data_IF_852473237182
#
_entry.id   IF_852473237182
#
_cell.length_a   1.000
_cell.length_b   1.000
_cell.length_c   1.000
_cell.angle_alpha   90.00
_cell.angle_beta   90.00
_cell.angle_gamma   90.00
#
_symmetry.space_group_name_H-M   'P 1'
#
loop_
_entity.id
_entity.type
_entity.pdbx_description
1 polymer ?
#
# COMPACT_ATOMS: atom_id res chain seq x y z
N UNK A 1 23.24 -1.81 13.92
CA UNK A 1 23.70 -1.91 12.76
C UNK A 1 22.13 -2.68 11.88
N UNK A 2 21.92 -1.93 10.74
CA UNK A 2 20.74 -2.58 10.39
C UNK A 2 21.77 -3.75 9.13
N UNK A 3 20.72 -5.00 9.43
CA UNK A 3 20.82 -6.47 8.48
C UNK A 3 20.49 -6.26 7.18
N UNK A 4 19.41 -6.29 6.73
CA UNK A 4 18.61 -6.09 5.67
C UNK A 4 17.26 -5.59 6.06
N UNK A 5 17.01 -5.23 4.23
CA UNK A 5 15.72 -4.29 4.29
C UNK A 5 14.79 -5.11 3.33
N UNK A 6 13.81 -5.35 3.54
CA UNK A 6 12.43 -5.95 2.84
C UNK A 6 11.22 -5.14 2.63
N UNK A 7 11.11 -5.42 1.74
CA UNK A 7 9.58 -3.62 1.35
C UNK A 7 8.53 -4.51 0.46
N UNK A 8 7.44 -4.11 1.33
CA UNK A 8 6.05 -4.37 0.47
C UNK A 8 5.20 -2.86 -0.06
N UNK A 9 5.46 -3.10 -1.53
CA UNK A 9 4.88 -2.28 -2.19
C UNK A 9 3.95 -2.45 -2.93
N UNK A 10 2.74 -1.57 -3.52
CA UNK A 10 1.62 -2.09 -4.58
C UNK A 10 2.35 -1.62 -5.88
N UNK A 11 1.84 -2.35 -6.84
CA UNK A 11 2.07 -2.58 -8.11
C UNK A 11 0.92 -1.42 -8.77
N UNK A 12 -0.23 -1.53 -8.72
CA UNK A 12 -1.42 -0.79 -9.07
C UNK A 12 -1.84 0.31 -8.00
N UNK A 13 -3.28 0.24 -8.38
CA UNK A 13 -4.03 1.83 -8.26
C UNK A 13 -4.05 2.03 -6.74
N UNK A 14 -3.67 1.18 -5.70
CA UNK A 14 -3.51 0.53 -4.28
C UNK A 14 -4.77 -0.26 -4.17
N UNK A 15 -4.89 -0.83 -2.78
CA UNK A 15 -6.46 -1.67 -2.11
C UNK A 15 -5.37 -3.10 -2.71
N UNK A 16 -4.14 -3.57 -3.22
CA UNK A 16 -3.55 -5.11 -3.76
C UNK A 16 -3.63 -5.85 -2.46
N UNK A 17 -3.81 -5.73 -1.25
CA UNK A 17 -4.29 -6.29 -0.22
C UNK A 17 -2.30 -6.94 0.43
N UNK A 18 -1.79 -4.93 0.41
CA UNK A 18 -0.22 -5.34 0.91
C UNK A 18 -0.75 -5.65 2.63
N UNK A 19 -1.59 -5.56 3.24
CA UNK A 19 -1.71 -5.64 4.99
C UNK A 19 -1.52 -7.21 5.02
N UNK A 20 -2.44 -7.97 3.69
CA UNK A 20 -2.30 -9.30 4.11
C UNK A 20 -1.00 -10.10 3.93
N UNK A 21 -0.54 -9.20 2.58
CA UNK A 21 1.25 -10.05 2.44
C UNK A 21 2.09 -9.44 4.09
N UNK A 22 1.98 -8.41 4.43
CA UNK A 22 2.70 -7.92 5.41
C UNK A 22 2.80 -8.97 6.84
N UNK A 23 1.04 -9.44 6.58
CA UNK A 23 0.73 -10.48 7.88
C UNK A 23 1.14 -11.63 7.85
N UNK A 24 1.22 -12.49 6.84
CA UNK A 24 1.74 -14.00 6.38
C UNK A 24 3.62 -13.65 6.82
N UNK A 25 4.45 -12.21 6.06
CA UNK A 25 5.54 -11.88 6.59
C UNK A 25 5.99 -12.17 7.76
N UNK A 26 5.55 -11.66 8.49
CA UNK A 26 5.77 -11.04 9.75
C UNK A 26 5.17 -12.77 10.92
N UNK A 27 4.51 -13.71 10.09
CA UNK A 27 4.01 -15.14 10.73
C UNK A 27 5.31 -16.15 10.29
N UNK A 28 5.62 -15.47 9.39
CA UNK A 28 6.87 -16.55 9.42
C UNK A 28 8.16 -16.19 8.98
N UNK A 29 8.18 -14.99 8.79
CA UNK A 29 10.10 -14.33 9.28
C UNK A 29 9.95 -13.31 10.68
N UNK A 30 11.64 -13.25 11.13
CA UNK A 30 11.55 -12.59 12.35
C UNK A 30 11.72 -11.23 11.51
N UNK A 31 11.38 -10.55 11.91
CA UNK A 31 11.56 -8.75 11.27
C UNK A 31 11.93 -7.96 13.27
N UNK A 32 12.91 -7.31 13.28
CA UNK A 32 12.94 -6.29 14.72
C UNK A 32 11.81 -4.69 14.34
N UNK A 33 11.67 -4.81 13.09
CA UNK A 33 11.26 -3.26 12.83
C UNK A 33 9.91 -3.93 11.85
N UNK A 34 9.04 -2.97 11.78
CA UNK A 34 7.58 -2.97 10.63
C UNK A 34 7.55 -1.25 10.24
N UNK A 35 8.15 -0.51 9.05
CA UNK A 35 8.59 0.87 9.53
C UNK A 35 7.26 1.34 8.24
N UNK A 36 6.43 2.36 7.93
CA UNK A 36 5.51 2.73 7.31
C UNK A 36 6.93 4.19 6.50
N UNK A 37 6.87 4.08 5.65
CA UNK A 37 8.10 5.23 4.76
C UNK A 37 7.01 6.71 4.19
N UNK A 38 5.86 6.21 3.89
CA UNK A 38 5.25 7.26 3.06
C UNK A 38 3.49 7.70 3.12
N UNK A 39 2.98 8.17 2.77
CA UNK A 39 1.42 8.57 3.43
C UNK A 39 0.97 8.74 4.63
N UNK A 40 0.11 8.84 4.95
CA UNK A 40 -0.78 8.99 6.29
C UNK A 40 -2.14 8.71 6.66
N UNK A 41 -3.00 9.00 7.27
CA UNK A 41 -4.02 8.41 7.39
C UNK A 41 -5.01 8.06 6.51
N UNK A 42 -4.99 8.55 5.12
CA UNK A 42 -5.53 8.27 3.98
C UNK A 42 -5.15 6.44 3.70
N UNK A 43 -4.33 6.19 3.89
CA UNK A 43 -3.93 4.86 4.07
C UNK A 43 -4.92 3.81 4.93
N UNK A 44 -5.26 2.50 4.46
CA UNK A 44 -6.18 1.81 4.95
C UNK A 44 -5.51 0.56 4.66
N UNK A 45 -4.81 -0.60 6.04
CA UNK A 45 -4.51 -1.57 6.10
C UNK A 45 -5.19 -2.48 6.61
N UNK A 46 -5.80 -3.95 5.80
CA UNK A 46 -6.81 -4.36 6.38
C UNK A 46 -6.11 -5.90 6.97
N UNK A 47 -5.94 -6.51 7.91
CA UNK A 47 -4.92 -7.65 8.59
C UNK A 47 -5.64 -8.44 9.27
N UNK A 48 -6.26 -9.94 9.06
CA UNK A 48 -6.70 -10.74 9.73
C UNK A 48 -5.67 -11.38 11.00
N UNK A 49 -6.16 -11.21 12.02
CA UNK A 49 -5.02 -12.31 12.78
C UNK A 49 -6.70 -12.52 14.44
N UNK A 50 -5.92 -14.46 13.97
CA UNK A 50 -6.65 -15.16 14.80
C UNK A 50 -8.64 -14.93 14.47
N UNK A 51 -8.73 -15.23 13.30
CA UNK A 51 -10.16 -15.04 12.75
C UNK A 51 -10.94 -13.78 13.43
N UNK A 52 -10.00 -12.90 13.24
CA UNK A 52 -10.45 -11.26 13.56
C UNK A 52 -9.88 -9.89 12.72
N UNK A 53 -10.95 -9.35 12.21
CA UNK A 53 -10.43 -8.19 11.02
C UNK A 53 -9.92 -6.62 12.12
N UNK A 54 -8.76 -6.80 11.77
CA UNK A 54 -8.41 -5.53 12.22
C UNK A 54 -8.06 -4.27 11.05
N UNK A 55 -7.93 -3.52 11.54
CA UNK A 55 -7.66 -2.36 10.74
C UNK A 55 -6.41 -0.78 11.08
N UNK A 56 -5.66 -0.92 10.56
CA UNK A 56 -4.56 0.21 10.42
C UNK A 56 -4.17 1.50 9.18
N UNK A 57 -4.46 2.82 9.85
CA UNK A 57 -4.04 3.58 9.00
C UNK A 57 -2.62 4.09 8.78
N UNK A 58 -1.91 4.93 9.38
CA UNK A 58 -0.52 5.56 9.53
C UNK A 58 0.00 4.78 10.76
N UNK A 59 -0.75 3.59 11.45
CA UNK A 59 0.31 3.09 12.51
C UNK A 59 0.62 1.92 11.71
N UNK A 60 1.89 1.35 11.65
CA UNK A 60 2.42 0.61 10.67
C UNK A 60 1.41 -1.23 11.40
N UNK A 61 1.36 -2.13 10.86
CA UNK A 61 1.09 -3.34 10.94
C UNK A 61 1.75 -4.22 11.88
N UNK A 62 2.98 -4.08 11.71
CA UNK A 62 3.66 -4.91 13.05
C UNK A 62 3.27 -4.47 14.31
N UNK A 63 2.60 -3.65 14.78
CA UNK A 63 2.13 -3.36 16.29
C UNK A 63 1.16 -4.58 16.56
N UNK A 64 0.24 -5.17 14.94
CA UNK A 64 -0.66 -6.37 15.70
C UNK A 64 0.15 -7.70 16.35
N UNK A 65 1.31 -7.80 15.80
CA UNK A 65 2.22 -8.79 16.03
C UNK A 65 3.49 -8.64 16.69
N UNK A 66 3.10 -7.74 18.02
CA UNK A 66 4.11 -7.35 18.87
C UNK A 66 5.51 -7.03 18.38
N UNK A 67 5.57 -6.06 17.58
CA UNK A 67 6.95 -5.75 16.54
C UNK A 67 7.31 -3.93 16.80
N UNK A 68 8.25 -3.65 17.18
CA UNK A 68 8.65 -2.80 16.65
C UNK A 68 8.16 -1.92 15.84
N UNK A 69 7.32 -0.49 15.66
CA UNK A 69 6.93 0.13 14.30
C UNK A 69 7.37 1.54 14.46
N UNK A 70 8.03 1.83 13.06
CA UNK A 70 8.23 3.45 12.74
C UNK A 70 7.45 4.17 11.74
N UNK A 71 6.90 5.16 12.07
CA UNK A 71 6.45 6.03 11.42
C UNK A 71 7.24 6.94 11.25
N UNK A 72 7.62 6.89 9.67
CA UNK A 72 8.93 7.63 9.14
C UNK A 72 8.72 8.40 8.49
N UNK A 73 10.03 9.85 8.78
CA UNK A 73 9.92 11.03 7.96
C UNK A 73 9.25 11.81 7.00
N UNK A 74 8.90 10.62 6.17
CA UNK A 74 8.29 11.71 5.16
C UNK A 74 6.95 10.90 5.31
N UNK A 75 6.00 10.10 6.36
CA UNK A 75 4.59 10.23 6.63
C UNK A 75 4.40 11.83 7.08
N UNK A 76 2.71 11.83 6.90
CA UNK A 76 2.24 13.06 7.18
C UNK A 76 1.05 13.01 8.43
N UNK A 77 1.20 13.35 9.87
CA UNK A 77 0.35 12.67 10.74
C UNK A 77 -0.12 14.20 11.38
N UNK A 78 -1.88 13.54 11.22
CA UNK A 78 -3.00 14.55 11.84
C UNK A 78 -2.91 13.79 13.70
N UNK A 79 -2.83 14.78 14.30
CA UNK A 79 -2.59 14.10 15.87
C UNK A 79 -3.76 13.53 15.96
N UNK A 80 -5.05 13.68 15.75
CA UNK A 80 -6.19 13.70 16.08
C UNK A 80 -6.63 11.85 15.71
N UNK A 81 -5.96 11.92 14.55
CA UNK A 81 -6.24 10.75 13.40
C UNK A 81 -5.66 10.05 14.24
N UNK A 82 -4.06 9.59 14.62
CA UNK A 82 -3.27 9.28 15.63
C UNK A 82 -3.59 8.47 16.70
N UNK A 83 -4.14 9.65 17.22
CA UNK A 83 -4.67 9.13 18.56
C UNK A 83 -5.48 8.40 18.93
N UNK A 84 -6.53 8.56 17.89
CA UNK A 84 -7.74 7.61 17.88
C UNK A 84 -7.31 6.44 17.45
N UNK A 85 -6.38 6.18 16.08
CA UNK A 85 -5.73 4.96 16.20
C UNK A 85 -5.15 4.14 17.41
N UNK A 86 -4.37 4.85 17.83
CA UNK A 86 -3.27 4.39 19.21
C UNK A 86 -4.84 3.43 20.30
N UNK A 87 -5.71 4.42 20.70
CA UNK A 87 -6.72 4.26 21.24
C UNK A 87 -7.41 2.90 20.82
N UNK A 88 -8.08 2.81 19.90
CA UNK A 88 -8.63 1.92 18.95
C UNK A 88 -7.40 0.44 18.95
N UNK A 89 -6.46 0.54 18.94
CA UNK A 89 -5.20 -0.42 18.74
C UNK A 89 -5.79 -1.38 20.28
N UNK A 90 -5.09 -0.41 21.56
CA UNK A 90 -4.63 -0.41 22.87
C UNK A 90 -6.10 -1.36 23.59
N UNK A 91 -7.61 -0.37 23.32
CA UNK A 91 -8.96 -0.86 23.51
C UNK A 91 -8.81 -2.51 23.40
N UNK A 92 -7.85 -2.78 21.91
CA UNK A 92 -8.11 -4.54 20.97
C UNK A 92 -6.88 -5.13 22.08
N UNK A 93 -5.85 -4.75 22.77
CA UNK A 93 -5.16 -5.31 23.81
C UNK A 93 -3.93 -5.61 22.71
N UNK A 94 -3.57 -4.54 22.03
CA UNK A 94 -2.49 -4.33 21.44
C UNK A 94 -1.15 -3.49 21.92
N UNK A 95 -0.16 -4.11 21.99
CA UNK A 95 0.89 -3.12 23.15
C UNK A 95 1.48 -1.62 22.33
N UNK A 96 0.89 -0.08 22.24
CA UNK A 96 1.12 0.41 21.74
C UNK A 96 2.65 1.36 22.22
N UNK A 97 3.44 0.51 23.08
CA UNK A 97 4.73 1.20 23.99
C UNK A 97 5.33 0.53 22.53
N UNK A 98 5.45 -0.11 21.77
CA UNK A 98 6.43 -0.38 20.31
C UNK A 98 6.45 0.32 19.51
N UNK A 99 5.68 1.41 19.38
CA UNK A 99 5.18 2.44 18.46
C UNK A 99 6.44 3.12 18.68
N UNK A 100 7.44 3.57 17.47
CA UNK A 100 7.86 5.34 17.66
C UNK A 100 7.38 5.76 16.74
N UNK A 101 7.43 7.03 16.44
CA UNK A 101 7.20 8.16 15.47
C UNK A 101 8.89 8.84 15.69
N UNK A 102 9.13 9.44 14.04
CA UNK A 102 9.97 10.24 13.21
C UNK A 102 10.02 11.19 14.22
N UNK A 103 11.00 12.43 14.68
CA UNK A 103 10.83 13.44 14.96
C UNK A 103 10.29 14.75 13.71
N UNK A 104 10.61 14.26 12.65
CA UNK A 104 10.60 14.61 11.54
C UNK A 104 9.43 14.67 10.33
N UNK A 105 8.61 13.69 11.03
CA UNK A 105 7.21 13.70 10.28
C UNK A 105 6.52 15.39 10.26
N UNK A 106 5.58 15.42 9.61
CA UNK A 106 5.23 16.61 9.29
C UNK A 106 3.69 16.84 10.20
N UNK A 107 3.42 17.67 10.41
CA UNK A 107 1.87 17.60 11.04
C UNK A 107 1.11 18.27 10.25
N UNK A 108 0.01 17.72 10.29
CA UNK A 108 -1.33 17.79 9.01
C UNK A 108 -2.27 18.77 10.18
N UNK A 109 -2.53 19.95 10.07
CA UNK A 109 -2.92 21.35 11.05
C UNK A 109 -4.58 21.15 10.41
N UNK A 110 -5.57 21.47 11.11
CA UNK A 110 -6.81 21.97 10.84
C UNK A 110 -6.74 22.60 9.52
N UNK A 111 -6.24 23.56 9.38
CA UNK A 111 -6.12 24.32 8.13
C UNK A 111 -5.94 23.72 6.98
N UNK A 112 -5.55 22.56 7.15
CA UNK A 112 -4.34 21.83 5.90
C UNK A 112 -5.99 21.15 5.50
N UNK A 113 -6.71 20.22 6.61
CA UNK A 113 -7.97 19.76 5.97
C UNK A 113 -9.02 20.24 5.73
N UNK A 114 -9.57 21.11 6.13
CA UNK A 114 -10.06 22.71 5.62
C UNK A 114 -10.07 22.85 3.61
N UNK A 115 -8.82 22.92 3.82
CA UNK A 115 -8.37 23.20 2.26
C UNK A 115 -8.20 22.02 1.11
N UNK A 116 -7.75 20.74 1.90
CA UNK A 116 -8.26 19.63 1.45
C UNK A 116 -9.25 19.00 0.85
N UNK A 117 -10.30 19.42 1.85
CA UNK A 117 -11.96 19.02 1.82
C UNK A 117 -12.17 19.79 0.71
N UNK A 118 -12.16 20.59 0.16
CA UNK A 118 -12.67 21.02 -1.12
C UNK A 118 -12.26 20.72 -2.51
N UNK A 119 -11.49 20.10 -2.23
CA UNK A 119 -10.43 18.91 -3.74
C UNK A 119 -11.33 17.61 -3.91
N UNK A 120 -12.26 17.76 -4.83
CA UNK A 120 -12.95 16.92 -5.45
C UNK A 120 -12.21 15.34 -5.17
N UNK A 121 -10.78 16.01 -5.75
CA UNK A 121 -10.04 14.37 -6.39
C UNK A 121 -8.88 14.24 -4.72
N UNK A 122 -8.89 14.42 -3.78
CA UNK A 122 -8.70 13.95 -2.55
C UNK A 122 -9.34 13.55 -1.64
N UNK A 123 -8.89 12.70 -0.71
CA UNK A 123 -9.32 12.07 0.63
C UNK A 123 -10.02 12.99 1.44
N UNK A 124 -9.54 14.39 1.31
CA UNK A 124 -9.87 15.15 2.55
C UNK A 124 -9.26 15.13 3.57
N UNK A 125 -8.17 14.58 3.66
CA UNK A 125 -7.02 13.99 4.79
C UNK A 125 -5.95 15.27 5.48
N UNK A 126 -5.84 16.15 4.29
CA UNK A 126 -5.08 17.51 4.26
C UNK A 126 -3.36 16.73 4.27
N UNK A 127 -3.46 15.54 3.36
CA UNK A 127 -1.97 15.66 2.66
C UNK A 127 -1.38 15.97 1.97
N UNK A 128 -2.65 16.66 1.41
CA UNK A 128 -1.81 17.26 -0.45
C UNK A 128 -1.16 19.07 0.51
N UNK A 129 -2.23 19.47 0.61
CA UNK A 129 -1.96 20.74 1.55
C UNK A 129 -0.39 21.42 2.26
N UNK A 130 -0.16 19.81 3.06
CA UNK A 130 1.15 19.70 4.13
C UNK A 130 2.06 19.02 3.48
N UNK A 131 1.74 18.65 2.05
CA UNK A 131 3.15 17.85 1.33
C UNK A 131 3.52 19.29 0.82
N UNK A 132 2.57 19.94 0.07
CA UNK A 132 2.73 21.50 -0.52
C UNK A 132 3.58 22.22 0.73
N UNK A 133 3.49 22.56 1.88
CA UNK A 133 3.99 22.97 2.79
C UNK A 133 5.40 22.56 3.34
N UNK A 134 5.54 21.59 3.39
CA UNK A 134 6.86 20.64 3.20
C UNK A 134 7.66 21.64 2.26
N UNK A 135 7.23 21.08 1.23
CA UNK A 135 8.34 21.64 0.23
C UNK A 135 8.75 23.27 -0.03
N UNK A 136 7.62 23.67 0.24
CA UNK A 136 7.87 24.95 0.83
C UNK A 136 8.86 25.37 2.20
N UNK A 137 9.05 24.54 3.06
CA UNK A 137 9.81 24.42 3.92
C UNK A 137 8.55 25.61 5.46
N UNK A 138 7.46 25.18 5.50
CA UNK A 138 6.20 25.84 6.40
C UNK A 138 5.84 24.90 6.54
N UNK A 139 5.85 23.65 6.96
CA UNK A 139 5.24 22.30 7.99
C UNK A 139 6.00 22.26 8.45
N UNK A 140 4.72 22.45 9.92
CA UNK A 140 5.68 22.04 11.46
C UNK A 140 6.29 20.51 11.19
N UNK A 141 7.35 20.07 12.20
CA UNK A 141 7.56 19.13 12.64
C UNK A 141 7.29 18.42 13.61
N UNK A 142 7.33 17.24 13.98
CA UNK A 142 6.91 16.65 15.15
C UNK A 142 7.34 17.59 16.34
N UNK A 143 8.98 17.33 16.23
CA UNK A 143 9.89 17.81 17.39
C UNK A 143 9.89 19.30 17.43
N UNK A 144 9.33 20.26 16.55
CA UNK A 144 9.17 21.51 17.29
C UNK A 144 7.69 22.19 17.36
N UNK A 145 6.24 21.08 17.64
CA UNK A 145 5.62 21.06 18.55
C UNK A 145 5.13 19.75 18.39
N UNK A 146 5.58 18.94 19.40
CA UNK A 146 5.26 17.88 19.95
C UNK A 146 4.43 17.67 21.46
N UNK A 147 3.45 17.20 20.89
CA UNK A 147 2.21 17.46 22.08
C UNK A 147 2.54 16.39 23.51
N UNK A 148 2.88 16.71 24.60
CA UNK A 148 2.93 16.00 25.57
C UNK A 148 2.65 14.41 25.80
N UNK A 149 1.88 14.22 25.11
CA UNK A 149 1.27 12.53 25.28
C UNK A 149 1.88 11.52 24.54
N UNK A 150 2.98 12.62 23.21
CA UNK A 150 3.38 11.73 21.83
C UNK A 150 5.14 11.70 22.00
N UNK A 151 5.72 12.68 23.38
CA UNK A 151 6.83 12.75 23.63
C UNK A 151 7.44 11.50 23.98
N UNK A 152 7.08 10.46 24.32
CA UNK A 152 7.66 8.94 24.87
C UNK A 152 7.84 8.16 23.31
N UNK A 153 7.04 8.72 22.62
CA UNK A 153 6.83 7.79 21.24
C UNK A 153 7.88 7.88 20.47
N UNK A 154 8.32 9.12 20.48
CA UNK A 154 9.66 10.02 20.16
C UNK A 154 10.63 8.97 19.61
N UNK A 155 11.07 8.78 18.34
CA UNK A 155 12.78 8.03 18.13
C UNK A 155 13.49 8.91 18.19
N UNK A 156 14.44 8.06 19.04
CA UNK A 156 15.42 8.31 19.69
C UNK A 156 16.92 7.67 19.36
N UNK A 157 16.89 6.89 18.38
CA UNK A 157 17.45 5.66 18.04
C UNK A 157 17.73 5.55 16.50
N UNK A 158 18.71 5.40 16.36
CA UNK A 158 18.59 4.59 14.95
C UNK A 158 18.28 3.33 15.07
N UNK A 159 17.72 3.20 13.36
CA UNK A 159 17.40 2.23 12.75
C UNK A 159 18.26 0.34 12.77
N UNK A 160 17.81 -0.50 13.38
CA UNK A 160 18.65 -1.42 13.67
C UNK A 160 17.69 -3.04 13.10
N UNK A 161 18.74 -3.97 12.66
CA UNK A 161 18.48 -5.66 12.88
C UNK A 161 17.84 -5.48 11.61
N UNK A 162 16.56 -6.38 11.53
CA UNK A 162 15.88 -7.05 10.23
C UNK A 162 14.55 -5.56 9.91
N UNK A 163 14.20 -5.33 9.04
CA UNK A 163 13.67 -4.37 8.81
C UNK A 163 12.38 -4.67 7.61
N UNK A 164 11.32 -4.60 8.04
CA UNK A 164 10.33 -4.83 7.16
C UNK A 164 9.63 -3.41 6.84
N UNK A 165 9.27 -3.07 5.31
CA UNK A 165 8.97 -1.40 5.23
C UNK A 165 7.62 -1.72 4.43
N UNK A 166 6.59 -1.14 4.79
CA UNK A 166 5.23 -1.37 4.66
C UNK A 166 4.57 0.43 3.56
N UNK A 167 4.21 0.11 2.38
CA UNK A 167 3.97 0.99 1.75
C UNK A 167 2.45 1.11 1.88
N UNK A 168 2.10 2.57 1.42
CA UNK A 168 1.32 3.24 1.45
C UNK A 168 0.82 3.22 -0.29
N UNK A 169 -0.30 3.05 -0.72
CA UNK A 169 -1.01 3.59 -1.74
C UNK A 169 -0.62 2.57 -2.53
N UNK A 170 -0.25 2.85 -4.49
CA UNK A 170 0.50 1.65 -5.66
C UNK A 170 0.94 2.90 -6.76
N UNK A 171 1.92 2.13 -7.30
CA UNK A 171 2.75 2.50 -8.01
C UNK A 171 1.77 3.57 -8.59
N UNK A 172 0.61 3.74 -9.74
CA UNK A 172 0.18 4.43 -10.57
C UNK A 172 -0.68 5.57 -9.58
N UNK A 173 -0.68 5.14 -8.60
CA UNK A 173 -0.98 6.37 -7.55
C UNK A 173 0.40 7.23 -7.35
N UNK A 174 1.71 7.28 -7.85
CA UNK A 174 3.02 7.55 -7.24
C UNK A 174 2.75 9.31 -7.77
N UNK A 175 3.17 10.12 -7.43
CA UNK A 175 3.58 11.34 -7.54
C UNK A 175 3.94 11.63 -9.10
N UNK A 176 5.18 10.87 -9.66
CA UNK A 176 5.76 11.05 -10.41
C UNK A 176 5.66 9.99 -11.50
N UNK A 177 4.83 9.26 -11.22
CA UNK A 177 4.74 8.25 -12.47
C UNK A 177 3.13 7.62 -12.44
N UNK A 178 2.42 8.07 -11.81
CA UNK A 178 0.82 8.08 -11.95
C UNK A 178 0.20 9.26 -13.11
N UNK A 179 -0.80 8.94 -13.33
CA UNK A 179 -1.90 10.06 -14.34
C UNK A 179 -1.87 11.08 -13.37
N UNK A 180 -0.79 12.37 -13.40
CA UNK A 180 -0.97 13.97 -12.77
C UNK A 180 -1.78 14.28 -13.34
N UNK A 181 -3.10 15.09 -12.38
CA UNK A 181 -3.02 14.83 -11.15
C UNK A 181 -3.35 13.98 -10.23
N UNK A 182 -3.79 13.29 -10.93
CA UNK A 182 -5.06 12.11 -10.22
C UNK A 182 -3.97 11.12 -9.95
N UNK A 183 -3.07 11.91 -8.96
CA UNK A 183 -2.29 11.04 -8.14
C UNK A 183 -2.32 10.93 -6.20
N UNK A 184 -1.30 10.13 -5.78
CA UNK A 184 -0.94 10.66 -3.94
C UNK A 184 -0.04 12.16 -4.19
N UNK A 185 -0.04 12.62 -3.06
CA UNK A 185 1.00 13.37 -3.00
C UNK A 185 2.12 13.40 -2.27
N UNK A 186 2.73 11.59 -2.70
CA UNK A 186 3.85 11.09 -2.20
C UNK A 186 4.57 10.02 -2.61
N UNK A 187 5.76 9.66 -2.61
CA UNK A 187 6.77 8.68 -3.23
C UNK A 187 6.17 7.50 -2.93
N UNK A 188 5.82 6.73 -3.72
CA UNK A 188 4.90 5.23 -3.12
C UNK A 188 6.38 3.87 -3.47
N UNK A 189 7.45 4.48 -4.48
CA UNK A 189 8.31 3.46 -4.83
C UNK A 189 9.06 3.20 -3.57
N UNK A 190 9.45 1.90 -3.66
CA UNK A 190 10.73 0.87 -2.90
C UNK A 190 11.69 2.09 -2.50
N UNK A 191 12.59 2.54 -3.58
CA UNK A 191 13.64 3.52 -3.28
C UNK A 191 13.19 4.38 -2.33
N UNK A 192 11.98 5.29 -1.92
CA UNK A 192 11.91 6.59 -1.09
C UNK A 192 12.13 5.84 0.40
N UNK A 193 12.03 4.46 0.59
CA UNK A 193 11.98 3.86 2.10
C UNK A 193 13.28 4.00 2.55
N UNK A 194 14.45 4.28 1.88
CA UNK A 194 15.91 4.82 2.33
C UNK A 194 15.82 6.23 3.20
N UNK A 195 14.56 6.99 3.19
CA UNK A 195 14.71 8.20 3.97
C UNK A 195 14.13 7.34 5.49
N UNK A 196 14.07 6.26 5.36
CA UNK A 196 14.15 5.77 6.96
C UNK A 196 15.40 5.80 6.98
N UNK A 197 16.39 6.20 6.50
CA UNK A 197 17.97 6.05 7.43
C UNK A 197 18.67 5.42 7.11
N UNK A 198 18.46 3.96 6.16
CA UNK A 198 19.18 3.28 5.39
C UNK A 198 19.69 3.22 3.94
N UNK A 199 21.10 2.68 3.59
CA UNK A 199 21.17 3.09 1.82
C UNK A 199 20.79 1.82 1.34
N UNK A 200 20.48 2.29 -0.13
CA UNK A 200 20.28 1.22 -0.91
C UNK A 200 20.46 -0.15 -1.34
N UNK A 201 21.54 -0.73 -0.52
CA UNK A 201 22.21 -1.48 -1.02
C UNK A 201 21.69 -2.43 0.39
N UNK A 202 21.22 -2.08 1.16
CA UNK A 202 20.32 -3.11 1.85
C UNK A 202 18.93 -3.19 1.81
N UNK A 203 18.40 -3.10 0.62
CA UNK A 203 17.16 -3.71 0.09
C UNK A 203 17.34 -5.09 -0.18
N UNK A 204 16.68 -5.79 0.14
CA UNK A 204 17.39 -7.36 -0.32
C UNK A 204 15.92 -7.72 -1.22
N UNK A 205 14.96 -7.57 -0.39
CA UNK A 205 13.64 -8.44 -1.17
C UNK A 205 12.03 -7.26 -1.28
N UNK A 206 12.29 -6.87 -2.85
CA UNK A 206 10.88 -5.95 -2.80
C UNK A 206 9.49 -6.75 -2.84
N UNK A 207 8.58 -6.83 -2.11
CA UNK A 207 6.73 -7.50 -2.23
C UNK A 207 6.11 -6.66 -3.21
N UNK A 208 6.18 -6.90 -4.41
CA UNK A 208 5.24 -6.11 -5.06
C UNK A 208 3.52 -6.87 -4.84
N UNK A 209 2.61 -6.71 -4.89
CA UNK A 209 1.47 -6.59 -4.58
C UNK A 209 0.97 -6.13 -5.73
N UNK A 210 -0.48 -7.38 -6.70
CA UNK A 210 -1.10 -6.68 -7.36
C UNK A 210 -2.33 -7.89 -7.34
N UNK A 211 -3.65 -7.58 -7.96
CA UNK A 211 -4.78 -8.39 -8.16
C UNK A 211 -4.68 -9.08 -10.03
N UNK A 212 -5.23 -9.85 -9.70
CA UNK A 212 -5.82 -10.67 -10.83
C UNK A 212 -6.70 -9.76 -12.20
N UNK A 213 -6.90 -8.20 -11.35
CA UNK A 213 -7.81 -7.12 -12.28
C UNK A 213 -7.17 -6.06 -11.59
N UNK A 214 -7.53 -5.34 -12.18
CA UNK A 214 -7.10 -3.89 -11.89
C UNK A 214 -8.55 -3.18 -11.30
N UNK A 215 -8.44 -2.05 -10.10
CA UNK A 215 -9.28 -1.28 -9.24
C UNK A 215 -8.81 -0.07 -9.29
N UNK A 216 -9.49 0.60 -9.29
CA UNK A 216 -9.16 2.28 -8.53
C UNK A 216 -10.30 2.72 -7.69
N UNK A 217 -9.85 3.86 -7.05
CA UNK A 217 -10.51 4.47 -5.81
C UNK A 217 -10.46 5.76 -6.71
N UNK A 218 -11.62 6.96 -7.51
CA UNK A 218 -11.55 7.97 -7.59
C UNK A 218 -11.55 8.47 -8.86
N UNK A 219 -11.40 9.10 -9.60
CA UNK A 219 -11.41 9.44 -10.74
C UNK A 219 -10.16 9.59 -11.57
N UNK A 220 -10.02 8.88 -12.59
CA UNK A 220 -8.70 9.14 -13.14
C UNK A 220 -9.59 9.17 -15.01
N UNK A 221 -9.07 9.89 -15.87
CA UNK A 221 -9.50 9.55 -17.29
C UNK A 221 -8.61 8.28 -17.95
N UNK A 222 -7.42 8.23 -17.69
CA UNK A 222 -6.82 7.07 -18.23
C UNK A 222 -7.57 5.68 -17.70
N UNK A 223 -8.17 5.61 -16.35
CA UNK A 223 -8.70 4.33 -16.17
C UNK A 223 -10.11 4.46 -15.98
N UNK A 224 -10.42 5.66 -16.70
CA UNK A 224 -12.14 5.75 -16.81
C UNK A 224 -11.91 4.70 -18.71
N UNK A 225 -11.15 5.22 -19.36
CA UNK A 225 -11.18 4.41 -20.86
C UNK A 225 -11.23 3.20 -20.31
N UNK A 226 -10.86 2.66 -19.41
CA UNK A 226 -10.61 0.68 -19.45
C UNK A 226 -11.69 0.60 -18.47
N UNK A 227 -12.63 1.18 -18.01
CA UNK A 227 -13.30 0.96 -17.08
C UNK A 227 -14.81 0.57 -17.48
N UNK A 228 -15.45 -0.63 -17.74
CA UNK A 228 -16.47 -0.89 -18.76
C UNK A 228 -17.56 -1.52 -17.41
N UNK A 229 -18.71 -0.55 -16.68
CA UNK A 229 -19.51 -0.39 -15.45
C UNK A 229 -20.70 -1.55 -16.16
N UNK A 230 -21.02 -1.60 -17.63
CA UNK A 230 -22.21 -1.87 -17.81
C UNK A 230 -21.89 -3.68 -18.63
N UNK A 231 -20.59 -4.23 -17.99
CA UNK A 231 -20.84 -5.96 -18.30
C UNK A 231 -20.73 -6.12 -16.97
N UNK A 232 -21.76 -7.05 -17.39
CA UNK A 232 -22.15 -8.39 -16.02
C UNK A 232 -21.36 -8.86 -15.26
N UNK A 233 -20.27 -9.15 -15.91
CA UNK A 233 -19.20 -9.74 -15.21
C UNK A 233 -18.32 -9.11 -14.94
N UNK A 234 -18.09 -7.49 -15.38
CA UNK A 234 -16.91 -6.85 -14.15
C UNK A 234 -18.52 -6.53 -12.62
N UNK A 235 -19.68 -6.34 -12.93
CA UNK A 235 -20.54 -5.82 -12.07
C UNK A 235 -20.23 -7.20 -10.95
N UNK A 236 -20.46 -8.32 -11.55
CA UNK A 236 -20.16 -9.75 -10.70
C UNK A 236 -18.35 -9.95 -10.04
N UNK A 237 -17.71 -9.29 -10.29
CA UNK A 237 -15.96 -8.74 -10.04
C UNK A 237 -16.26 -7.80 -9.31
N UNK A 238 -17.02 -6.85 -8.93
CA UNK A 238 -17.58 -6.06 -7.81
C UNK A 238 -17.83 -6.75 -6.47
N UNK A 239 -18.95 -7.41 -7.15
CA UNK A 239 -20.15 -8.19 -5.34
C UNK A 239 -18.87 -9.66 -5.31
N UNK A 240 -18.74 -10.12 -5.85
CA UNK A 240 -17.87 -10.90 -5.37
C UNK A 240 -16.20 -10.99 -4.73
N UNK A 241 -15.71 -10.21 -5.47
CA UNK A 241 -14.66 -9.67 -4.99
C UNK A 241 -14.38 -8.77 -3.76
N UNK A 242 -16.47 -8.16 -3.11
CA UNK A 242 -15.85 -6.90 -2.49
C UNK A 242 -15.68 -5.90 -2.38
N UNK A 243 -15.72 -5.24 -3.85
CA UNK A 243 -14.46 -4.24 -4.49
C UNK A 243 -15.34 -2.81 -3.66
N UNK A 244 -15.06 -3.06 -2.49
CA UNK A 244 -15.65 -1.42 -1.93
C UNK A 244 -14.24 -1.13 -0.87
N UNK A 245 -14.34 0.69 -1.20
CA UNK A 245 -13.44 1.30 -0.26
C UNK A 245 -13.36 1.15 0.79
N UNK A 246 -12.07 0.53 1.60
CA UNK A 246 -11.98 0.67 3.17
C UNK A 246 -12.40 1.18 4.02
N UNK A 247 -12.51 2.94 3.61
CA UNK A 247 -12.29 3.83 4.33
C UNK A 247 -13.92 4.52 3.52
N UNK A 248 -14.02 4.71 2.54
CA UNK A 248 -15.32 4.91 1.95
C UNK A 248 -16.42 4.56 2.06
N UNK A 249 -16.76 3.12 1.74
CA UNK A 249 -17.35 2.47 1.48
C UNK A 249 -18.14 2.16 0.07
N UNK A 250 -17.71 3.13 -0.72
CA UNK A 250 -17.62 3.83 -2.17
C UNK A 250 -17.43 2.12 -3.11
N UNK A 251 -18.28 1.52 -4.26
CA UNK A 251 -17.67 0.96 -4.90
C UNK A 251 -16.05 1.05 -5.70
N UNK A 252 -15.64 0.23 -6.11
CA UNK A 252 -14.27 0.48 -6.62
C UNK A 252 -14.64 0.50 -8.01
N UNK A 253 -13.61 1.09 -9.25
CA UNK A 253 -13.64 0.66 -10.37
C UNK A 253 -13.01 -0.44 -11.00
N UNK A 254 -13.49 -1.65 -11.68
CA UNK A 254 -12.96 -2.68 -11.73
C UNK A 254 -12.84 -3.17 -13.40
N UNK A 255 -11.65 -2.98 -13.53
CA UNK A 255 -11.24 -3.53 -15.23
C UNK A 255 -10.56 -4.79 -14.90
N UNK A 256 -9.97 -5.02 -16.56
CA UNK A 256 -9.43 -6.26 -16.84
C UNK A 256 -7.77 -6.16 -16.26
N UNK A 257 -6.80 -7.05 -16.05
CA UNK A 257 -5.97 -6.88 -15.31
C UNK A 257 -4.76 -6.29 -16.87
N UNK A 258 -3.83 -4.78 -16.22
CA UNK A 258 -2.95 -4.65 -17.61
C UNK A 258 -1.74 -4.87 -17.49
N UNK A 259 -1.54 -5.79 -18.48
CA UNK A 259 -0.01 -6.60 -18.05
C UNK A 259 1.15 -5.57 -18.75
N UNK A 260 0.24 -4.60 -19.48
CA UNK A 260 1.99 -3.94 -19.80
C UNK A 260 1.86 -2.92 -18.80
N UNK A 261 1.15 -2.46 -17.92
CA UNK A 261 1.35 -1.26 -16.72
C UNK A 261 1.74 -1.81 -15.70
N UNK A 262 1.15 -3.56 -15.75
CA UNK A 262 1.98 -4.14 -14.34
C UNK A 262 3.52 -4.43 -14.55
N UNK A 263 4.00 -4.78 -16.11
CA UNK A 263 5.43 -5.10 -16.16
C UNK A 263 6.15 -3.69 -15.86
N UNK A 264 5.57 -1.97 -16.72
CA UNK A 264 6.48 -1.16 -16.12
C UNK A 264 5.81 -0.94 -14.72
N UNK A 265 5.43 -1.03 -13.39
CA UNK A 265 5.68 -1.63 -12.36
C UNK A 265 6.46 -2.09 -11.56
N UNK A 266 7.12 -3.32 -12.14
CA UNK A 266 7.56 -4.00 -11.74
C UNK A 266 8.66 -3.80 -12.09
N UNK A 267 9.14 -3.42 -13.29
CA UNK A 267 10.62 -3.17 -13.26
C UNK A 267 11.25 -2.11 -12.94
N UNK A 268 10.44 -0.66 -12.97
CA UNK A 268 10.48 0.34 -12.39
C UNK A 268 10.64 0.25 -10.65
N UNK A 269 10.09 -0.26 -10.00
CA UNK A 269 9.93 -0.69 -8.37
C UNK A 269 11.14 -1.14 -8.73
N UNK A 270 11.92 -2.23 -9.32
CA UNK A 270 12.82 -3.34 -8.64
C UNK A 270 12.09 -4.61 -7.85
N UNK A 271 10.55 -4.59 -7.83
CA UNK A 271 10.04 -5.83 -7.50
C UNK A 271 11.07 -6.91 -8.18
N UNK A 272 10.80 -8.25 -7.10
CA UNK A 272 11.35 -9.19 -6.99
C UNK A 272 10.95 -10.52 -6.84
N UNK A 273 9.51 -10.30 -6.21
CA UNK A 273 8.42 -11.15 -5.67
C UNK A 273 7.65 -10.53 -5.93
N UNK A 274 6.58 -11.03 -7.16
CA UNK A 274 5.19 -10.78 -7.53
C UNK A 274 4.33 -11.45 -6.66
N UNK A 275 3.34 -10.76 -5.88
CA UNK A 275 1.84 -10.94 -5.19
C UNK A 275 0.64 -10.95 -6.17
N UNK A 276 0.34 -12.01 -6.90
CA UNK A 276 -1.02 -11.43 -7.38
C UNK A 276 -2.47 -12.50 -6.46
N UNK A 277 -3.03 -11.48 -5.89
CA UNK A 277 -4.28 -12.32 -5.66
C UNK A 277 -5.59 -11.88 -6.12
N UNK A 278 -6.74 -12.41 -5.39
CA UNK A 278 -7.97 -12.46 -5.99
C UNK A 278 -8.43 -13.17 -7.11
N UNK A 279 -7.22 -14.26 -7.41
CA UNK A 279 -7.41 -15.09 -8.21
C UNK A 279 -8.62 -16.25 -8.05
N UNK A 280 -8.81 -16.33 -6.90
CA UNK A 280 -10.39 -17.07 -6.43
C UNK A 280 -11.64 -16.10 -6.88
N UNK A 281 -11.84 -15.17 -7.45
CA UNK A 281 -12.76 -14.18 -7.95
C UNK A 281 -12.76 -14.41 -9.80
N UNK A 282 -11.99 -14.35 -10.24
CA UNK A 282 -11.87 -14.85 -11.49
C UNK A 282 -12.64 -16.25 -12.14
N UNK A 283 -12.33 -17.08 -10.91
CA UNK A 283 -12.86 -18.44 -10.99
C UNK A 283 -13.96 -18.53 -11.22
N UNK A 284 -14.63 -17.67 -9.82
CA UNK A 284 -16.10 -17.64 -9.44
C UNK A 284 -17.06 -17.46 -10.54
N UNK A 285 -16.36 -16.04 -11.51
CA UNK A 285 -16.78 -15.59 -12.55
C UNK A 285 -16.64 -15.66 -13.75
N UNK A 286 -16.11 -17.32 -13.60
CA UNK A 286 -15.80 -17.80 -15.01
C UNK A 286 -14.84 -17.18 -16.39
N UNK A 287 -14.33 -16.07 -16.27
CA UNK A 287 -13.44 -15.18 -17.03
C UNK A 287 -12.59 -14.74 -16.93
N UNK A 288 -11.31 -15.20 -17.63
CA UNK A 288 -10.20 -15.28 -17.90
C UNK A 288 -9.27 -14.43 -18.65
N UNK A 289 -8.96 -12.73 -18.49
CA UNK A 289 -8.84 -12.14 -19.62
C UNK A 289 -7.99 -11.19 -18.71
N UNK A 290 -7.09 -10.87 -19.70
CA UNK A 290 -5.78 -9.59 -19.05
C UNK A 290 -5.76 -8.95 -20.32
N UNK A 291 -5.35 -7.48 -20.31
CA UNK A 291 -5.24 -6.08 -21.31
C UNK A 291 -3.80 -6.49 -21.79
N UNK A 292 -3.16 -6.56 -23.10
CA UNK A 292 -2.13 -6.48 -23.22
C UNK A 292 -1.94 -5.77 -24.57
N UNK A 293 -1.16 -5.02 -24.94
CA UNK A 293 -0.73 -4.26 -25.95
C UNK A 293 -2.18 -3.32 -26.67
N UNK A 294 -3.35 -3.05 -26.02
CA UNK A 294 -4.41 -2.42 -26.27
C UNK A 294 -5.31 -3.76 -26.91
N UNK A 295 -4.82 -5.03 -26.16
CA UNK A 295 -5.73 -6.32 -26.91
C UNK A 295 -6.41 -7.23 -25.71
N UNK A 296 -7.55 -7.13 -25.88
CA UNK A 296 -8.16 -8.67 -24.38
C UNK A 296 -7.72 -9.95 -25.54
N UNK A 297 -7.02 -10.30 -24.12
CA UNK A 297 -6.57 -11.67 -24.63
C UNK A 297 -7.18 -12.65 -23.72
N UNK A 298 -7.47 -13.73 -23.85
CA UNK A 298 -8.73 -14.68 -23.39
C UNK A 298 -8.38 -15.72 -23.27
N UNK A 299 -8.16 -16.36 -21.97
CA UNK A 299 -7.48 -17.86 -21.68
C UNK A 299 -8.54 -18.55 -21.28
N UNK A 300 -8.70 -19.85 -21.65
CA UNK A 300 -9.87 -21.02 -21.44
C UNK A 300 -9.94 -21.25 -19.97
N UNK A 301 -9.30 -21.22 -19.40
CA UNK A 301 -9.07 -22.09 -17.83
C UNK A 301 -7.85 -21.01 -17.28
N UNK A 302 -8.55 -20.64 -15.33
CA UNK A 302 -7.37 -19.40 -14.55
C UNK A 302 -5.55 -20.34 -14.79
N UNK A 303 -5.71 -21.63 -14.82
CA UNK A 303 -4.58 -22.64 -14.70
C UNK A 303 -3.62 -21.88 -15.66
N UNK A 304 -4.39 -21.97 -16.82
CA UNK A 304 -3.87 -21.71 -18.48
C UNK A 304 -3.26 -20.12 -18.16
N UNK A 305 -4.39 -19.58 -17.85
CA UNK A 305 -3.86 -17.95 -17.59
C UNK A 305 -2.71 -17.79 -16.84
N UNK A 306 -2.50 -18.22 -15.54
CA UNK A 306 -1.60 -17.89 -14.58
C UNK A 306 -0.23 -18.62 -14.88
N UNK A 307 -0.28 -19.58 -15.98
CA UNK A 307 1.03 -20.23 -16.28
C UNK A 307 1.51 -19.28 -17.66
N UNK A 308 0.37 -18.23 -18.51
CA UNK A 308 0.94 -17.95 -19.58
C UNK A 308 1.61 -16.10 -18.84
N UNK A 309 0.77 -15.95 -17.95
CA UNK A 309 0.89 -14.22 -17.29
C UNK A 309 2.35 -14.83 -16.76
N UNK A 310 2.87 -15.93 -16.33
CA UNK A 310 3.81 -16.30 -15.66
C UNK A 310 4.89 -16.71 -16.61
N UNK A 311 4.67 -16.98 -17.36
CA UNK A 311 5.92 -17.00 -18.15
C UNK A 311 5.79 -15.25 -18.98
N UNK A 312 5.11 -14.76 -19.11
CA UNK A 312 5.51 -13.36 -19.75
C UNK A 312 6.13 -12.42 -18.77
N UNK A 313 5.62 -12.55 -17.45
CA UNK A 313 6.50 -11.63 -16.28
C UNK A 313 7.56 -12.05 -16.26
N UNK A 314 8.11 -13.60 -16.86
CA UNK A 314 9.55 -13.89 -16.24
C UNK A 314 10.28 -13.71 -17.54
N UNK A 315 10.08 -13.31 -18.74
CA UNK A 315 10.76 -13.17 -19.60
C UNK A 315 10.75 -11.14 -19.82
N UNK A 316 9.73 -10.23 -19.56
CA UNK A 316 9.95 -8.90 -19.91
C UNK A 316 10.08 -8.36 -18.52
N UNK A 317 10.40 -9.18 -17.16
CA UNK A 317 10.61 -8.87 -15.95
C UNK A 317 12.03 -9.39 -15.65
N UNK A 318 13.29 -9.00 -15.79
CA UNK A 318 14.60 -10.00 -15.50
C UNK A 318 14.76 -9.66 -14.00
N UNK A 319 14.18 -9.08 -12.90
CA UNK A 319 14.11 -8.46 -11.60
C UNK A 319 13.67 -10.07 -10.76
N UNK A 320 12.66 -10.36 -11.58
CA UNK A 320 11.49 -11.33 -10.97
C UNK A 320 12.50 -12.38 -10.61
N UNK A 321 12.47 -12.91 -9.37
CA UNK A 321 12.58 -14.30 -8.49
C UNK A 321 11.36 -15.26 -8.34
N UNK A 322 10.17 -14.90 -7.88
CA UNK A 322 9.32 -16.07 -7.64
C UNK A 322 7.98 -14.94 -7.96
N UNK A 323 6.75 -15.48 -8.42
CA UNK A 323 5.23 -15.47 -8.57
C UNK A 323 4.53 -16.17 -7.82
N UNK A 324 3.85 -15.46 -6.54
CA UNK A 324 2.56 -15.93 -6.17
C UNK A 324 1.01 -15.59 -6.10
N UNK A 325 0.52 -16.55 -7.04
CA UNK A 325 -1.00 -16.35 -6.68
C UNK A 325 -1.77 -16.43 -5.69
N UNK A 326 -2.53 -15.80 -4.94
CA UNK A 326 -3.04 -15.50 -3.50
C UNK A 326 -4.63 -15.88 -4.20
N UNK A 327 -5.54 -16.92 -4.05
CA UNK A 327 -6.86 -17.24 -4.04
C UNK A 327 -7.49 -17.43 -2.53
N UNK A 328 -6.76 -16.72 -1.51
CA UNK A 328 -7.75 -16.40 -0.14
C UNK A 328 -7.51 -15.33 0.32
N UNK A 329 -8.63 -14.58 1.06
CA UNK A 329 -8.81 -13.30 1.49
C UNK A 329 -7.50 -13.11 2.80
N UNK A 330 -7.04 -13.90 3.26
CA UNK A 330 -6.23 -14.20 4.57
C UNK A 330 -5.06 -14.66 4.37
N UNK A 331 -4.85 -15.30 3.63
CA UNK A 331 -3.68 -16.00 3.21
C UNK A 331 -2.84 -15.53 2.02
N UNK A 332 -1.60 -15.96 1.96
CA UNK A 332 -0.62 -15.54 0.81
C UNK A 332 0.14 -17.16 1.36
N UNK A 333 0.53 -18.16 0.39
CA UNK A 333 1.43 -19.09 0.76
C UNK A 333 2.82 -18.86 0.10
N UNK A 334 3.80 -18.94 0.51
CA UNK A 334 5.02 -18.30 0.31
C UNK A 334 6.31 -19.04 -0.19
#
# INVERSE_FOLDING_TARGET
MINKVDIVCGLTWGDEGKGKIIGELLKNNKYDWVCRWNGGSNAGHTIYLNDKKYHTHIIPSGILYGIKCLIGPECFVNIDDLNSEMEYLKGHGFDISLLKISPYVKIITPSHKEEDANNPNSTGKGIGPCARDKYARKATQLKDQCPESLKSFLMTEDLHGTILCEGAQGFWLDINYGNYPYVTSSVTLPYSACSLGFPPCKINTIYGAAKIYDTRVGFDPDFEYLWQPEEETIERIVEEGKEYGTTTGRPRKVTWLNYDKLVKAINISGTNVVIISKVDILEIVNKFIILKDNKYINYETLETMKTKLGELLFNDCKLIKKIIYSDHPEHVNF
#
